data_IF_019415862505
#
_entry.id   IF_019415862505
#
_cell.length_a   1.000
_cell.length_b   1.000
_cell.length_c   1.000
_cell.angle_alpha   90.00
_cell.angle_beta   90.00
_cell.angle_gamma   90.00
#
_symmetry.space_group_name_H-M   'P 1'
#
loop_
_entity.id
_entity.type
_entity.pdbx_description
1 polymer ?
#
# COMPACT_ATOMS: atom_id res chain seq x y z
N UNK A 1 -4.76 -30.80 9.39
CA UNK A 1 -5.54 -29.73 10.11
C UNK A 1 -5.72 -28.53 9.56
N UNK A 2 -7.48 -27.76 8.96
CA UNK A 2 -7.44 -26.81 8.38
C UNK A 2 -5.98 -25.73 8.39
N UNK A 3 -6.19 -25.39 9.20
CA UNK A 3 -5.42 -24.00 9.85
C UNK A 3 -3.75 -24.52 9.25
N UNK A 4 -3.33 -25.51 9.16
CA UNK A 4 -2.03 -26.01 8.81
C UNK A 4 -1.60 -26.19 7.38
N UNK A 5 -2.80 -25.87 6.91
CA UNK A 5 -2.93 -25.93 5.35
C UNK A 5 -3.11 -24.95 4.34
N UNK A 6 -3.79 -24.40 5.36
CA UNK A 6 -4.13 -23.02 5.15
C UNK A 6 -2.34 -21.97 4.92
N UNK A 7 -1.81 -22.14 6.22
CA UNK A 7 -0.34 -21.43 6.65
C UNK A 7 0.75 -21.80 5.63
N UNK A 8 0.19 -23.76 4.94
CA UNK A 8 1.88 -24.36 4.12
C UNK A 8 1.18 -23.31 2.76
N UNK A 9 0.13 -23.22 2.60
CA UNK A 9 -0.46 -22.71 1.06
C UNK A 9 0.05 -20.78 0.74
N UNK A 10 0.26 -20.16 2.63
CA UNK A 10 0.47 -19.12 2.53
C UNK A 10 2.09 -19.00 2.49
N UNK A 11 3.09 -19.91 2.77
CA UNK A 11 4.57 -19.98 2.90
C UNK A 11 4.80 -20.32 1.16
N UNK A 12 4.27 -21.22 0.60
CA UNK A 12 4.24 -21.77 -0.57
C UNK A 12 3.92 -20.64 -1.64
N UNK A 13 2.83 -20.20 -1.26
CA UNK A 13 2.94 -18.35 -2.37
C UNK A 13 4.06 -17.65 -2.28
N UNK A 14 4.01 -17.69 -1.41
CA UNK A 14 5.27 -16.34 -0.70
C UNK A 14 6.77 -16.36 -1.38
N UNK A 15 7.12 -17.81 -1.15
CA UNK A 15 7.90 -18.15 -2.19
C UNK A 15 8.13 -18.51 -3.86
N UNK A 16 6.64 -18.12 -4.08
CA UNK A 16 6.47 -18.18 -5.58
C UNK A 16 5.92 -19.63 -6.22
N UNK A 17 5.83 -20.58 -5.18
CA UNK A 17 5.31 -21.92 -5.84
C UNK A 17 3.52 -21.87 -5.51
N UNK A 18 3.09 -21.45 -6.88
CA UNK A 18 1.52 -21.06 -6.74
C UNK A 18 1.14 -22.36 -6.82
N UNK A 19 1.02 -23.45 -7.77
CA UNK A 19 0.64 -24.64 -8.33
C UNK A 19 0.59 -25.22 -6.59
N UNK A 20 1.16 -25.50 -5.84
CA UNK A 20 1.38 -25.93 -4.54
C UNK A 20 0.37 -25.46 -3.65
N UNK A 21 0.24 -23.93 -3.42
CA UNK A 21 -0.06 -23.23 -2.70
C UNK A 21 -1.96 -23.25 -3.13
N UNK A 22 -2.16 -23.27 -3.76
CA UNK A 22 -3.59 -24.12 -4.56
C UNK A 22 -3.88 -25.12 -4.62
N UNK A 23 -3.13 -26.31 -4.36
CA UNK A 23 -3.25 -27.33 -4.19
C UNK A 23 -3.84 -27.57 -2.21
N UNK A 24 -2.71 -27.10 -1.57
CA UNK A 24 -3.06 -26.80 -0.36
C UNK A 24 -4.24 -26.40 -0.18
N UNK A 25 -4.50 -25.01 -0.13
CA UNK A 25 -5.90 -24.52 0.15
C UNK A 25 -6.88 -25.54 -0.68
N UNK A 26 -7.19 -25.88 -1.69
CA UNK A 26 -8.01 -27.30 -2.00
C UNK A 26 -8.16 -28.24 -1.08
N UNK A 27 -7.05 -28.50 -0.29
CA UNK A 27 -7.31 -29.30 0.38
C UNK A 27 -7.37 -28.92 1.89
N UNK A 28 -7.52 -27.88 1.91
CA UNK A 28 -7.98 -26.94 3.43
C UNK A 28 -9.72 -26.89 3.24
N UNK A 29 -10.40 -26.60 2.03
CA UNK A 29 -11.49 -25.99 1.83
C UNK A 29 -12.10 -27.43 1.75
N UNK A 30 -11.55 -28.83 1.36
CA UNK A 30 -12.10 -30.00 1.21
C UNK A 30 -11.97 -30.66 2.88
N UNK A 31 -11.45 -29.85 3.61
CA UNK A 31 -11.44 -30.40 4.66
C UNK A 31 -12.67 -29.78 5.70
N UNK A 32 -12.36 -28.46 5.63
CA UNK A 32 -13.47 -27.72 6.35
C UNK A 32 -14.02 -26.36 5.07
N UNK A 33 -15.01 -26.51 4.65
CA UNK A 33 -15.63 -25.62 3.51
C UNK A 33 -15.85 -24.33 3.98
N UNK A 34 -16.05 -23.83 5.77
CA UNK A 34 -16.84 -22.76 6.23
C UNK A 34 -15.14 -22.35 6.92
N UNK A 35 -13.84 -22.79 6.32
CA UNK A 35 -13.11 -21.92 6.28
C UNK A 35 -12.63 -20.87 5.50
N UNK A 36 -13.64 -19.59 5.68
CA UNK A 36 -13.57 -18.50 4.85
C UNK A 36 -12.46 -17.83 4.55
N UNK A 37 -11.57 -17.82 5.34
CA UNK A 37 -10.25 -17.21 4.76
C UNK A 37 -9.46 -18.22 3.84
N UNK A 38 -9.02 -19.46 3.71
CA UNK A 38 -8.78 -20.18 2.77
C UNK A 38 -9.10 -19.65 1.19
N UNK A 39 -10.59 -19.50 1.19
CA UNK A 39 -11.20 -19.22 0.03
C UNK A 39 -11.11 -17.63 -0.57
N UNK A 40 -10.91 -16.80 0.33
CA UNK A 40 -10.52 -15.43 0.17
C UNK A 40 -8.71 -15.44 0.14
N UNK A 41 -8.04 -16.80 0.39
CA UNK A 41 -6.92 -17.10 0.24
C UNK A 41 -6.53 -17.09 -1.20
N UNK A 42 -7.20 -17.49 -1.83
CA UNK A 42 -7.57 -18.32 -3.36
C UNK A 42 -7.56 -17.16 -3.86
N UNK A 43 -8.84 -16.26 -3.83
CA UNK A 43 -9.48 -15.33 -4.46
C UNK A 43 -8.49 -14.41 -4.32
N UNK A 44 -7.33 -13.91 -3.36
CA UNK A 44 -6.29 -13.15 -3.32
C UNK A 44 -5.34 -13.40 -3.75
N UNK A 45 -5.09 -14.81 -4.27
CA UNK A 45 -3.72 -14.70 -5.56
C UNK A 45 -4.21 -13.90 -6.62
N UNK A 46 -5.28 -13.60 -7.12
CA UNK A 46 -5.35 -12.52 -8.15
C UNK A 46 -5.87 -13.04 -9.43
N UNK A 47 -4.42 -14.28 -9.67
CA UNK A 47 -4.17 -15.23 -11.09
C UNK A 47 -5.50 -16.07 -10.93
N UNK A 48 -5.80 -17.06 -9.81
CA UNK A 48 -6.78 -17.81 -9.40
C UNK A 48 -8.17 -17.71 -10.10
N UNK A 49 -8.82 -18.29 -10.72
CA UNK A 49 -9.93 -18.54 -11.14
C UNK A 49 -10.76 -19.55 -10.55
N UNK A 50 -12.17 -19.17 -9.70
CA UNK A 50 -13.22 -19.99 -9.06
C UNK A 50 -13.55 -21.24 -10.12
N UNK A 51 -14.43 -21.68 -10.01
CA UNK A 51 -15.03 -22.51 -10.60
C UNK A 51 -16.61 -22.69 -10.50
N UNK A 52 -17.88 -22.76 -10.86
CA UNK A 52 -19.37 -22.19 -10.64
C UNK A 52 -19.02 -23.40 -9.53
N UNK A 53 -18.86 -24.59 -9.09
CA UNK A 53 -19.40 -25.36 -7.92
C UNK A 53 -18.57 -24.91 -6.93
N UNK A 54 -17.59 -24.45 -6.62
CA UNK A 54 -17.18 -23.51 -5.80
C UNK A 54 -17.60 -22.18 -5.73
N UNK A 55 -17.97 -21.58 -6.46
CA UNK A 55 -18.62 -20.44 -6.63
C UNK A 55 -19.91 -20.53 -5.84
N UNK A 56 -20.78 -21.39 -6.17
CA UNK A 56 -22.47 -22.11 -5.55
C UNK A 56 -21.86 -22.65 -3.81
N UNK A 57 -20.97 -23.46 -3.65
CA UNK A 57 -20.86 -23.56 -2.50
C UNK A 57 -20.27 -22.25 -1.54
N UNK A 58 -19.58 -21.50 -2.14
CA UNK A 58 -19.77 -20.05 -1.10
C UNK A 58 -20.71 -19.50 -1.26
N UNK A 59 -21.66 -19.04 -1.89
CA UNK A 59 -22.66 -18.51 -2.01
C UNK A 59 -23.59 -19.78 -0.96
N UNK A 60 -23.85 -20.73 -0.97
CA UNK A 60 -24.33 -21.62 0.17
C UNK A 60 -24.00 -21.10 1.24
N UNK A 61 -22.76 -21.41 1.93
CA UNK A 61 -22.20 -20.76 3.30
C UNK A 61 -22.52 -19.52 3.99
N UNK A 62 -22.84 -18.74 2.91
CA UNK A 62 -23.49 -17.22 3.68
C UNK A 62 -24.78 -17.82 3.78
N UNK A 63 -25.59 -18.26 3.00
CA UNK A 63 -27.12 -18.57 3.97
C UNK A 63 -26.56 -19.09 5.56
N UNK A 64 -25.98 -19.75 5.85
CA UNK A 64 -26.06 -19.70 7.20
C UNK A 64 -25.94 -18.99 8.30
N UNK A 65 -26.78 -18.53 9.18
CA UNK A 65 -27.07 -17.25 9.95
C UNK A 65 -25.96 -17.49 10.86
N UNK A 66 -25.43 -18.65 11.40
CA UNK A 66 -24.83 -18.85 12.70
C UNK A 66 -23.14 -18.64 11.78
N UNK A 67 -22.85 -18.37 10.72
CA UNK A 67 -22.09 -17.82 10.05
C UNK A 67 -20.70 -16.97 10.34
N UNK A 68 -20.05 -16.88 11.46
CA UNK A 68 -19.32 -16.20 12.21
C UNK A 68 -19.08 -14.95 11.13
N UNK A 69 -19.30 -13.55 11.67
CA UNK A 69 -18.75 -12.30 11.17
C UNK A 69 -17.51 -12.56 9.68
N UNK A 70 -16.23 -12.60 10.86
CA UNK A 70 -15.34 -12.42 10.47
C UNK A 70 -14.69 -13.99 8.60
N UNK A 71 -15.65 -15.01 8.81
CA UNK A 71 -15.68 -15.81 8.08
C UNK A 71 -16.67 -15.36 6.60
N UNK A 72 -18.09 -14.55 7.21
CA UNK A 72 -18.98 -14.49 5.95
C UNK A 72 -18.14 -12.81 5.01
N UNK A 73 -16.71 -12.11 5.73
CA UNK A 73 -16.64 -11.13 5.28
C UNK A 73 -15.43 -11.71 4.57
N UNK A 74 -14.90 -13.04 4.58
CA UNK A 74 -13.68 -13.60 3.62
C UNK A 74 -14.60 -14.11 2.72
N UNK A 75 -15.40 -14.37 2.44
CA UNK A 75 -16.51 -15.22 1.51
C UNK A 75 -16.86 -14.27 0.50
N UNK A 76 -17.57 -13.09 1.02
CA UNK A 76 -17.57 -12.22 0.33
C UNK A 76 -17.01 -11.55 -0.33
N UNK A 77 -16.23 -11.03 -0.08
CA UNK A 77 -14.36 -10.84 -0.73
C UNK A 77 -14.28 -11.70 -1.80
N UNK A 78 -14.26 -13.23 -1.61
CA UNK A 78 -14.11 -14.04 -2.24
C UNK A 78 -15.33 -14.36 -3.90
N UNK A 79 -16.29 -13.97 -2.92
CA UNK A 79 -17.31 -13.95 -3.91
C UNK A 79 -17.38 -12.69 -4.95
N UNK A 80 -17.26 -11.22 -4.71
CA UNK A 80 -16.85 -10.22 -5.39
C UNK A 80 -15.56 -10.13 -6.16
N UNK A 81 -14.47 -11.23 -5.90
CA UNK A 81 -13.53 -11.20 -6.77
C UNK A 81 -13.84 -12.47 -7.78
N UNK A 82 -14.84 -13.75 -7.65
CA UNK A 82 -14.87 -14.32 -8.65
C UNK A 82 -16.07 -14.18 -9.50
N UNK A 83 -16.98 -13.32 -9.12
CA UNK A 83 -17.84 -12.09 -10.31
C UNK A 83 -17.25 -11.28 -10.94
N UNK A 84 -16.30 -10.19 -10.61
CA UNK A 84 -15.18 -9.61 -10.98
C UNK A 84 -14.46 -10.24 -11.97
N UNK A 85 -13.59 -11.35 -11.91
CA UNK A 85 -13.13 -12.61 -13.24
C UNK A 85 -14.09 -12.90 -14.33
N UNK A 86 -15.33 -12.94 -13.52
CA UNK A 86 -16.10 -13.19 -14.91
C UNK A 86 -17.05 -11.83 -15.33
N UNK A 87 -16.49 -11.04 -15.28
CA UNK A 87 -16.74 -9.84 -15.37
C UNK A 87 -18.50 -9.00 -15.69
N UNK A 88 -18.94 -9.41 -14.16
CA UNK A 88 -20.24 -9.12 -13.87
C UNK A 88 -20.02 -8.41 -12.92
N UNK A 89 -19.69 -7.13 -12.89
CA UNK A 89 -19.34 -5.74 -12.21
C UNK A 89 -20.18 -5.59 -11.28
N UNK A 90 -21.76 -5.98 -11.50
CA UNK A 90 -22.76 -5.64 -10.54
C UNK A 90 -22.58 -6.59 -9.51
N UNK A 91 -22.73 -7.78 -9.69
CA UNK A 91 -22.54 -8.78 -8.54
C UNK A 91 -20.91 -8.67 -7.97
N UNK A 92 -20.42 -8.44 -8.52
CA UNK A 92 -18.97 -8.39 -7.81
C UNK A 92 -18.92 -7.30 -6.89
N UNK A 93 -19.70 -6.20 -7.18
CA UNK A 93 -19.35 -4.86 -6.05
C UNK A 93 -20.73 -5.11 -5.34
N UNK A 94 -21.80 -5.80 -5.45
CA UNK A 94 -22.82 -5.99 -4.27
C UNK A 94 -22.03 -7.02 -3.03
N UNK A 95 -21.59 -7.90 -3.51
CA UNK A 95 -20.74 -8.81 -2.28
C UNK A 95 -19.04 -8.03 -1.99
N UNK A 96 -18.04 -7.07 -3.17
CA UNK A 96 -17.51 -6.06 -1.50
C UNK A 96 -17.95 -5.45 -0.95
N UNK A 97 -19.54 -4.64 -1.48
CA UNK A 97 -20.09 -3.91 -0.36
C UNK A 97 -20.52 -4.37 0.79
N UNK A 98 -20.92 -5.59 0.73
CA UNK A 98 -21.80 -6.30 2.03
C UNK A 98 -20.33 -6.66 2.61
N UNK A 99 -19.07 -7.21 2.51
CA UNK A 99 -18.30 -7.87 3.00
C UNK A 99 -17.58 -6.20 3.44
N UNK A 100 -17.26 -4.92 2.77
CA UNK A 100 -16.93 -4.00 3.12
C UNK A 100 -17.59 -2.88 4.91
N UNK A 101 -19.22 -3.52 4.16
CA UNK A 101 -20.12 -3.12 5.63
C UNK A 101 -19.76 -3.63 6.79
N UNK A 102 -19.37 -5.84 6.75
CA UNK A 102 -19.53 -6.02 7.65
C UNK A 102 -18.05 -6.06 8.33
N UNK A 103 -16.99 -5.41 7.66
CA UNK A 103 -15.66 -5.07 8.51
C UNK A 103 -15.50 -3.73 8.86
N UNK A 104 -16.10 -2.96 8.18
CA UNK A 104 -16.22 -1.55 8.80
C UNK A 104 -16.81 -1.52 10.31
N UNK A 105 -17.88 -2.15 10.55
CA UNK A 105 -18.34 -2.36 12.05
C UNK A 105 -17.48 -2.77 13.17
N UNK A 106 -16.41 -3.57 12.75
CA UNK A 106 -15.72 -4.04 13.49
C UNK A 106 -14.26 -2.94 13.58
N UNK A 107 -14.10 -2.23 12.60
CA UNK A 107 -12.93 -1.12 12.74
C UNK A 107 -13.01 -0.17 13.39
N UNK A 108 -12.54 0.43 14.27
CA UNK A 108 -12.41 1.06 14.84
C UNK A 108 -11.67 2.53 13.93
N UNK A 109 -12.32 3.58 13.52
CA UNK A 109 -11.78 4.38 12.51
C UNK A 109 -12.41 5.93 12.63
N UNK A 110 -12.06 6.92 13.04
CA UNK A 110 -12.80 8.52 12.78
C UNK A 110 -11.66 9.36 11.81
N UNK A 111 -12.39 10.15 10.73
CA UNK A 111 -11.66 10.45 9.81
C UNK A 111 -11.35 12.12 9.96
N UNK A 112 -11.88 12.45 12.17
CA UNK A 112 -11.65 13.53 12.24
C UNK A 112 -10.34 13.62 13.44
N UNK A 113 -9.80 12.61 13.77
CA UNK A 113 -8.68 12.05 14.78
C UNK A 113 -7.55 11.91 13.57
N UNK A 114 -7.96 11.77 12.04
CA UNK A 114 -7.09 11.35 10.74
C UNK A 114 -6.55 12.38 10.56
N UNK A 115 -7.63 13.64 10.25
CA UNK A 115 -7.66 15.15 9.53
C UNK A 115 -6.13 15.81 10.82
N UNK A 116 -6.94 15.69 12.20
CA UNK A 116 -6.07 16.46 13.16
C UNK A 116 -4.82 15.88 13.78
N UNK A 117 -4.96 14.92 13.59
CA UNK A 117 -3.25 14.20 13.16
C UNK A 117 -2.80 14.53 11.85
N UNK A 118 -2.86 14.60 11.11
CA UNK A 118 -1.99 15.19 9.51
C UNK A 118 -1.64 17.16 10.14
N UNK A 119 -2.71 17.48 10.46
CA UNK A 119 -2.73 19.16 10.72
C UNK A 119 -1.13 19.22 11.85
N UNK A 120 -1.34 18.32 13.04
CA UNK A 120 -0.29 18.34 13.86
C UNK A 120 1.00 17.99 12.96
N UNK A 121 1.34 17.19 11.99
CA UNK A 121 2.29 16.46 11.47
C UNK A 121 2.61 18.18 10.37
N UNK A 122 1.84 18.29 9.55
CA UNK A 122 1.90 19.95 8.74
C UNK A 122 2.54 21.15 9.68
N UNK A 123 1.95 21.03 10.63
CA UNK A 123 2.15 22.29 11.38
C UNK A 123 3.90 21.98 12.06
N UNK A 124 4.09 20.81 12.95
CA UNK A 124 5.31 20.40 13.42
C UNK A 124 6.51 20.51 11.97
N UNK A 125 6.39 19.81 11.14
CA UNK A 125 6.90 20.19 10.45
C UNK A 125 6.65 21.30 8.49
N UNK A 126 7.06 22.48 9.60
CA UNK A 126 6.65 23.45 8.86
C UNK A 126 8.07 23.85 8.03
N UNK A 127 8.08 24.38 6.92
CA UNK A 127 8.98 25.58 6.25
C UNK A 127 10.21 26.23 6.53
N UNK A 128 9.81 26.64 7.60
CA UNK A 128 11.30 27.19 8.41
C UNK A 128 11.82 26.50 9.49
N UNK A 129 10.87 25.56 10.07
CA UNK A 129 11.69 24.28 10.89
C UNK A 129 12.29 23.41 10.35
N UNK A 130 11.77 22.91 8.95
CA UNK A 130 13.04 22.17 8.49
C UNK A 130 14.10 22.93 7.42
N UNK A 131 13.98 24.21 7.32
CA UNK A 131 15.02 25.11 6.65
C UNK A 131 15.89 25.48 8.33
N UNK A 132 15.71 25.68 9.31
CA UNK A 132 16.45 25.76 10.21
C UNK A 132 17.75 24.79 10.54
N UNK A 133 17.03 23.66 10.20
CA UNK A 133 17.71 21.66 10.47
C UNK A 133 18.19 21.64 9.28
N UNK A 134 18.84 22.21 8.13
CA UNK A 134 19.38 21.40 6.88
C UNK A 134 19.75 20.06 6.50
N UNK A 135 19.54 19.13 7.75
CA UNK A 135 20.62 17.63 7.19
C UNK A 135 21.68 17.39 8.97
N UNK A 136 21.34 17.71 9.47
CA UNK A 136 22.12 17.78 11.03
C UNK A 136 21.99 15.78 11.18
N UNK A 137 20.96 15.18 10.82
CA UNK A 137 20.68 13.69 11.17
C UNK A 137 22.00 12.65 10.68
N UNK A 138 21.63 11.25 10.66
CA UNK A 138 22.74 10.53 10.13
C UNK A 138 22.69 10.78 8.52
N UNK A 139 23.75 10.55 7.84
CA UNK A 139 24.14 10.99 6.56
C UNK A 139 24.34 9.81 5.37
N UNK A 140 23.72 8.99 6.04
CA UNK A 140 23.49 7.24 5.39
C UNK A 140 22.33 7.98 4.04
N UNK A 141 22.88 7.52 2.77
CA UNK A 141 21.80 7.69 1.90
C UNK A 141 21.01 6.15 1.50
N UNK A 142 22.02 4.65 2.50
CA UNK A 142 21.25 3.54 2.02
C UNK A 142 19.78 3.20 1.66
N UNK A 143 18.65 4.28 2.70
CA UNK A 143 17.66 3.90 2.57
C UNK A 143 17.19 4.35 1.03
N UNK A 144 15.94 3.41 0.35
CA UNK A 144 14.92 4.59 -0.03
C UNK A 144 13.98 4.02 -0.11
N UNK A 145 12.83 5.28 0.94
CA UNK A 145 11.58 4.68 0.89
C UNK A 145 10.38 4.68 -0.37
N UNK A 146 9.70 4.21 -0.34
CA UNK A 146 8.20 4.13 -1.06
C UNK A 146 7.16 4.09 -0.68
N UNK A 147 6.76 5.19 -0.41
CA UNK A 147 5.36 6.19 0.22
C UNK A 147 4.10 5.69 -0.55
N UNK A 148 3.18 6.16 -0.41
CA UNK A 148 1.95 6.54 -0.66
C UNK A 148 0.65 6.07 -0.07
N UNK A 149 -0.07 5.32 -1.27
CA UNK A 149 -1.48 4.54 -0.84
C UNK A 149 -1.24 3.32 -0.95
N UNK A 150 -2.03 2.48 -0.34
CA UNK A 150 -2.21 1.23 -0.87
C UNK A 150 -2.42 1.03 -2.18
N UNK A 151 -2.61 0.05 -3.26
CA UNK A 151 -2.70 -0.37 -4.52
C UNK A 151 -2.44 0.97 -5.40
N UNK A 152 -1.77 1.73 -5.11
CA UNK A 152 -0.58 2.69 -6.07
C UNK A 152 0.14 2.36 -6.76
N UNK A 153 0.95 0.83 -6.81
CA UNK A 153 1.73 0.68 -7.54
C UNK A 153 2.96 0.73 -6.93
N UNK A 154 2.91 0.96 -5.50
CA UNK A 154 4.30 0.84 -4.64
C UNK A 154 5.28 -0.27 -4.72
N UNK A 155 4.47 -1.74 -4.99
CA UNK A 155 5.15 -2.88 -5.11
C UNK A 155 6.14 -3.12 -6.30
N UNK A 156 5.16 -2.39 -7.38
CA UNK A 156 6.09 -2.51 -8.95
C UNK A 156 7.56 -1.86 -8.75
N UNK A 157 7.36 -0.58 -8.37
CA UNK A 157 8.24 0.41 -8.05
C UNK A 157 9.23 -0.21 -7.18
N UNK A 158 8.89 -0.92 -6.06
CA UNK A 158 9.91 -1.87 -5.31
C UNK A 158 10.49 -3.04 -5.97
N UNK A 159 10.31 -3.96 -6.92
CA UNK A 159 10.58 -4.87 -7.87
C UNK A 159 11.66 -4.18 -8.96
N UNK A 160 11.48 -2.80 -9.77
CA UNK A 160 12.20 -2.44 -10.11
C UNK A 160 13.27 -2.03 -9.90
N UNK A 161 13.38 -1.90 -8.66
CA UNK A 161 14.36 -0.87 -7.51
C UNK A 161 15.40 -1.87 -7.39
N UNK A 162 14.70 -3.42 -6.59
CA UNK A 162 15.18 -3.99 -6.16
C UNK A 162 15.81 -5.32 -7.25
N UNK A 163 15.63 -4.88 -8.32
CA UNK A 163 16.66 -5.86 -9.56
C UNK A 163 17.44 -5.05 -9.97
N UNK A 164 17.78 -3.87 -9.69
CA UNK A 164 18.86 -3.27 -9.35
C UNK A 164 20.21 -4.19 -8.38
N UNK A 165 21.31 -3.84 -9.32
CA UNK A 165 22.42 -5.00 -8.51
C UNK A 165 22.81 -4.32 -6.50
N UNK A 166 22.48 -2.97 -6.88
CA UNK A 166 23.46 -2.31 -5.82
C UNK A 166 22.31 -2.17 -4.86
N UNK A 167 20.56 -3.04 -5.01
CA UNK A 167 19.53 -2.33 -4.15
C UNK A 167 19.15 -3.77 -3.54
N UNK A 168 18.56 -4.03 -2.00
CA UNK A 168 17.88 -4.61 -1.75
C UNK A 168 16.75 -4.66 -1.66
N UNK A 169 16.09 -5.26 -2.24
CA UNK A 169 13.88 -4.93 -1.35
C UNK A 169 13.50 -6.11 -0.23
N UNK A 170 13.43 -4.94 0.89
CA UNK A 170 13.28 -5.76 2.05
C UNK A 170 11.53 -5.27 3.20
N UNK A 171 10.68 -5.05 1.52
CA UNK A 171 9.19 -5.09 1.91
C UNK A 171 9.21 -3.94 2.32
N UNK A 172 7.80 -4.39 3.61
CA UNK A 172 7.03 -3.36 4.49
C UNK A 172 8.01 -3.22 5.71
N UNK A 173 8.89 -2.20 6.39
CA UNK A 173 9.28 -2.26 7.21
C UNK A 173 8.57 -1.30 8.71
N UNK A 174 8.50 -1.88 9.44
CA UNK A 174 7.59 -0.95 10.42
C UNK A 174 8.10 -0.44 11.18
N UNK A 175 9.71 0.03 11.05
CA UNK A 175 10.47 0.55 12.11
C UNK A 175 10.58 1.90 11.96
N UNK A 176 10.57 2.53 10.53
CA UNK A 176 10.45 4.35 10.85
C UNK A 176 9.32 4.64 11.88
N UNK A 177 8.37 4.02 11.84
CA UNK A 177 7.04 4.28 12.67
C UNK A 177 7.35 3.74 14.38
N UNK A 178 8.09 2.98 14.53
CA UNK A 178 8.42 2.76 15.58
C UNK A 178 9.38 3.56 16.57
N UNK A 179 10.46 3.74 15.11
CA UNK A 179 11.53 5.00 16.19
C UNK A 179 10.84 6.25 16.59
N UNK A 180 9.77 6.56 15.26
CA UNK A 180 8.98 7.81 15.56
C UNK A 180 8.23 7.69 16.75
N UNK A 181 7.13 6.73 16.95
CA UNK A 181 6.64 6.20 18.16
C UNK A 181 7.43 6.43 19.37
N UNK A 182 8.36 6.15 19.51
CA UNK A 182 9.51 6.40 21.02
C UNK A 182 9.93 7.39 21.13
N UNK A 183 9.23 8.78 20.40
CA UNK A 183 9.74 10.12 20.47
C UNK A 183 8.27 10.45 21.33
N UNK A 184 8.58 10.56 22.82
CA UNK A 184 7.42 11.23 24.04
C UNK A 184 7.65 10.05 24.67
N UNK A 185 8.36 9.30 24.67
CA UNK A 185 8.00 7.78 26.18
C UNK A 185 9.28 8.73 26.78
N UNK A 186 8.14 9.07 28.02
CA UNK A 186 9.06 9.21 29.75
C UNK A 186 9.27 10.67 30.00
N UNK A 187 9.10 11.54 29.06
CA UNK A 187 9.15 12.57 28.43
C UNK A 187 8.12 13.62 30.12
N UNK A 188 8.80 14.56 30.68
CA UNK A 188 7.68 15.12 31.54
C UNK A 188 7.25 16.05 31.07
N UNK A 189 7.67 16.95 29.70
CA UNK A 189 6.55 17.91 28.99
C UNK A 189 5.30 17.06 28.43
N UNK A 190 5.18 15.63 28.61
CA UNK A 190 4.50 14.92 27.90
C UNK A 190 4.31 15.47 26.12
N UNK A 191 5.31 15.65 25.35
CA UNK A 191 5.00 16.06 24.41
C UNK A 191 4.71 14.59 23.49
N UNK A 192 4.29 14.28 22.73
CA UNK A 192 4.49 12.89 21.94
C UNK A 192 4.63 13.49 20.51
N UNK A 193 5.12 12.44 19.20
CA UNK A 193 5.32 12.47 17.84
C UNK A 193 3.91 12.90 17.51
N UNK A 194 3.65 13.96 16.64
CA UNK A 194 4.96 14.72 16.02
C UNK A 194 6.07 15.62 16.78
N UNK A 195 4.99 16.47 17.80
CA UNK A 195 5.28 17.72 18.25
C UNK A 195 6.59 17.88 19.44
N UNK A 196 7.12 16.47 19.17
CA UNK A 196 7.95 16.58 20.67
C UNK A 196 9.40 16.66 19.81
N UNK A 197 9.03 16.04 18.54
CA UNK A 197 10.42 15.98 17.60
C UNK A 197 11.01 17.81 17.55
N UNK A 198 10.38 18.95 18.03
CA UNK A 198 10.69 20.61 17.35
C UNK A 198 11.69 20.45 18.49
N UNK A 199 12.02 19.57 19.86
CA UNK A 199 12.68 20.13 20.88
C UNK A 199 13.95 19.21 20.85
N UNK A 200 14.04 18.07 20.38
CA UNK A 200 15.21 17.32 19.84
C UNK A 200 16.51 17.76 19.13
N UNK A 201 17.63 17.78 20.41
CA UNK A 201 19.30 18.32 19.50
C UNK A 201 19.52 17.36 18.27
N UNK A 202 20.20 17.55 17.71
CA UNK A 202 20.92 17.03 16.54
C UNK A 202 21.60 15.91 16.59
N UNK A 203 21.78 16.03 18.00
CA UNK A 203 22.32 14.44 18.41
C UNK A 203 21.56 13.22 18.57
N UNK A 204 20.40 14.06 19.55
CA UNK A 204 19.28 13.42 18.72
C UNK A 204 18.89 12.80 17.69
N UNK A 205 18.84 13.69 16.56
CA UNK A 205 18.37 13.14 15.96
C UNK A 205 19.17 12.32 14.58
N UNK A 206 20.40 12.40 15.17
CA UNK A 206 21.37 11.47 14.34
C UNK A 206 21.02 10.20 15.14
N UNK A 207 21.28 10.01 16.36
CA UNK A 207 20.96 8.82 16.76
C UNK A 207 19.29 8.15 16.42
N UNK A 208 18.54 8.70 16.92
CA UNK A 208 17.17 8.25 15.93
C UNK A 208 17.55 7.98 14.57
N UNK A 209 18.60 8.49 13.68
CA UNK A 209 18.34 8.00 12.33
C UNK A 209 19.41 6.61 12.44
N UNK A 210 20.42 6.56 13.29
CA UNK A 210 20.98 5.57 13.40
C UNK A 210 20.73 4.03 13.89
N UNK A 211 19.81 4.51 15.00
CA UNK A 211 18.41 3.33 15.06
C UNK A 211 17.80 2.73 14.38
N UNK A 212 16.71 3.71 13.30
CA UNK A 212 16.44 3.01 11.94
C UNK A 212 17.24 2.29 11.34
N UNK A 213 18.60 2.98 10.94
CA UNK A 213 19.22 1.80 10.02
C UNK A 213 19.83 0.66 10.70
N UNK A 214 19.88 0.24 11.93
CA UNK A 214 20.36 -0.76 13.32
C UNK A 214 19.12 -1.31 12.79
N UNK A 215 17.84 -1.20 13.23
CA UNK A 215 16.54 -2.12 12.63
C UNK A 215 16.73 -2.08 11.37
N UNK A 216 16.58 -1.58 10.64
CA UNK A 216 16.22 -2.18 9.37
C UNK A 216 17.45 -2.99 8.66
N UNK A 217 18.86 -3.31 9.52
CA UNK A 217 19.64 -4.07 8.82
C UNK A 217 18.88 -5.66 9.15
N UNK A 218 18.16 -5.63 10.30
CA UNK A 218 17.56 -7.05 10.54
C UNK A 218 16.79 -7.90 9.06
N UNK A 219 16.59 -6.74 8.26
CA UNK A 219 15.86 -6.79 7.09
C UNK A 219 16.66 -7.04 5.62
N UNK A 220 17.99 -6.94 5.93
CA UNK A 220 18.90 -7.19 4.75
C UNK A 220 19.37 -8.34 4.57
N UNK A 221 19.06 -9.60 3.90
CA UNK A 221 19.96 -10.57 3.76
C UNK A 221 21.27 -10.62 3.02
N UNK A 222 21.18 -9.35 1.84
CA UNK A 222 22.65 -9.72 0.79
C UNK A 222 23.46 -8.84 0.86
N UNK A 223 23.12 -7.62 2.01
CA UNK A 223 24.34 -6.53 2.41
C UNK A 223 24.69 -6.00 1.17
N UNK A 224 23.56 -5.18 0.22
CA UNK A 224 23.88 -4.40 -0.94
C UNK A 224 23.77 -3.00 -0.45
N UNK A 225 24.60 -2.20 -0.78
CA UNK A 225 25.04 -0.84 -0.61
C UNK A 225 23.42 0.31 -0.16
N UNK A 226 22.02 -0.23 -1.47
CA UNK A 226 20.66 0.42 -1.22
C UNK A 226 20.31 -0.56 -0.51
N UNK A 227 18.72 -0.37 0.03
CA UNK A 227 18.19 -1.34 0.25
C UNK A 227 16.37 -0.25 0.08
N UNK A 228 15.58 -0.70 -0.09
CA UNK A 228 13.69 -0.64 0.33
C UNK A 228 13.58 -0.22 1.53
N UNK A 229 12.70 0.70 1.74
CA UNK A 229 11.66 0.30 3.25
C UNK A 229 10.29 0.82 2.09
N UNK A 230 9.42 -0.73 1.70
CA UNK A 230 8.23 0.15 0.86
C UNK A 230 7.05 -0.14 2.18
N UNK A 231 6.71 1.18 2.75
CA UNK A 231 5.81 0.79 3.48
C UNK A 231 4.57 2.09 3.27
N UNK A 232 3.59 2.10 2.19
CA UNK A 232 2.75 3.25 1.94
C UNK A 232 2.65 4.11 3.21
N UNK A 233 2.18 3.83 4.38
CA UNK A 233 2.03 4.82 4.97
C UNK A 233 2.32 5.48 5.96
N UNK A 234 4.39 5.40 5.50
CA UNK A 234 5.53 5.98 5.68
C UNK A 234 5.27 7.41 5.47
N UNK A 235 4.42 7.28 4.12
CA UNK A 235 3.85 9.39 4.04
C UNK A 235 4.13 10.25 4.66
N UNK A 236 3.26 10.11 5.77
CA UNK A 236 3.24 11.18 6.94
C UNK A 236 4.42 11.36 7.65
N UNK A 237 5.50 10.54 7.67
CA UNK A 237 6.89 10.39 8.27
C UNK A 237 7.90 11.06 7.29
N UNK A 238 7.88 11.62 6.05
CA UNK A 238 8.73 12.32 5.48
C UNK A 238 9.56 13.71 6.00
N UNK A 239 8.85 14.67 6.30
CA UNK A 239 9.43 15.28 7.38
C UNK A 239 10.53 14.96 8.45
N UNK A 240 9.89 14.03 9.03
CA UNK A 240 11.10 13.21 10.56
C UNK A 240 12.14 12.55 9.66
N UNK A 241 11.87 11.61 8.45
CA UNK A 241 12.84 10.72 7.69
C UNK A 241 13.90 11.87 7.18
N UNK A 242 13.65 13.23 6.56
CA UNK A 242 14.77 14.16 6.11
C UNK A 242 15.61 14.71 7.12
N UNK A 243 14.84 14.78 8.40
CA UNK A 243 15.63 15.09 9.75
C UNK A 243 16.93 14.07 10.26
N UNK A 244 16.74 12.96 10.02
CA UNK A 244 16.97 11.57 10.76
C UNK A 244 17.95 11.32 9.98
N UNK A 245 17.80 11.06 8.47
CA UNK A 245 18.48 10.68 7.14
C UNK A 245 18.03 11.50 6.18
N UNK A 246 18.36 12.88 6.05
CA UNK A 246 19.03 13.80 5.23
C UNK A 246 19.02 13.34 3.55
N UNK A 247 20.17 12.54 3.30
CA UNK A 247 20.12 11.92 2.25
C UNK A 247 19.47 10.56 1.64
N UNK A 248 18.66 9.93 2.85
CA UNK A 248 17.66 9.45 2.03
C UNK A 248 16.67 9.46 0.94
N UNK A 249 16.67 8.92 0.34
CA UNK A 249 15.60 9.28 -0.90
C UNK A 249 13.98 8.22 -0.94
N UNK A 250 12.91 9.75 -1.24
CA UNK A 250 11.67 9.12 -1.45
C UNK A 250 11.11 9.10 -2.29
N UNK A 251 10.00 8.08 -2.76
CA UNK A 251 9.66 7.87 -4.09
C UNK A 251 7.77 7.62 -3.53
N UNK A 252 6.80 8.36 -3.42
CA UNK A 252 5.74 8.72 -3.75
C UNK A 252 4.95 7.95 -4.85
N UNK A 253 4.14 6.89 -4.66
CA UNK A 253 3.65 5.76 -5.48
C UNK A 253 2.26 6.69 -5.59
N UNK A 254 1.80 6.97 -6.64
CA UNK A 254 0.90 7.92 -7.47
C UNK A 254 -0.02 7.13 -8.15
N UNK A 255 -1.44 7.04 -8.39
CA UNK A 255 -2.25 6.46 -9.61
C UNK A 255 -3.71 7.30 -9.64
N UNK A 256 -4.21 7.03 -10.26
CA UNK A 256 -5.58 7.76 -11.03
C UNK A 256 -6.58 7.32 -9.33
N UNK A 257 -7.05 8.27 -8.90
CA UNK A 257 -7.78 8.28 -7.52
C UNK A 257 -8.50 7.36 -7.01
N UNK A 258 -9.48 6.98 -8.15
CA UNK A 258 -10.60 6.18 -8.07
C UNK A 258 -10.08 4.76 -8.52
N UNK A 259 -8.92 4.48 -9.06
CA UNK A 259 -8.20 3.52 -9.24
C UNK A 259 -8.01 3.01 -8.16
N UNK A 260 -7.03 3.86 -7.65
CA UNK A 260 -6.44 3.77 -6.19
C UNK A 260 -7.52 3.27 -4.69
N UNK A 261 -8.65 4.09 -4.97
CA UNK A 261 -9.72 4.04 -3.67
C UNK A 261 -10.27 2.33 -4.62
N UNK A 262 -10.86 2.40 -5.41
CA UNK A 262 -11.38 0.75 -5.74
C UNK A 262 -10.48 -0.08 -5.67
N UNK A 263 -9.10 -0.23 -5.76
CA UNK A 263 -7.97 -1.07 -5.61
C UNK A 263 -8.61 -1.76 -3.86
N UNK A 264 -8.22 -0.64 -3.17
CA UNK A 264 -8.11 -0.33 -1.81
C UNK A 264 -9.35 -1.50 -0.87
N UNK A 265 -10.85 -0.42 -1.25
CA UNK A 265 -12.05 -1.10 -1.38
C UNK A 265 -12.44 -2.99 -1.67
N UNK A 266 -12.11 -3.01 -2.48
CA UNK A 266 -11.93 -4.48 -3.02
C UNK A 266 -10.74 -5.30 -2.45
N UNK A 267 -10.16 -4.71 -1.39
CA UNK A 267 -9.06 -5.59 -0.64
C UNK A 267 -9.19 -5.99 0.72
N UNK A 268 -9.80 -6.88 1.37
CA UNK A 268 -9.54 -7.64 2.94
C UNK A 268 -7.83 -6.98 2.93
N UNK A 269 -7.82 -6.09 4.10
CA UNK A 269 -6.40 -5.93 4.62
C UNK A 269 -6.43 -6.76 5.77
N UNK A 270 -5.96 -7.52 6.01
CA UNK A 270 -5.21 -8.25 7.31
C UNK A 270 -5.53 -6.76 8.47
N UNK A 271 -4.42 -5.87 8.77
CA UNK A 271 -4.63 -4.79 9.45
C UNK A 271 -4.08 -3.06 9.68
N UNK A 272 -4.24 -2.29 9.73
CA UNK A 272 -3.56 -1.02 9.48
C UNK A 272 -4.73 -0.53 8.54
N UNK A 273 -5.37 -0.86 7.55
CA UNK A 273 -6.25 0.32 6.27
C UNK A 273 -7.70 0.48 7.21
N UNK A 274 -8.17 0.64 8.02
CA UNK A 274 -9.67 0.67 8.69
C UNK A 274 -10.19 1.65 7.30
N UNK A 275 -9.82 2.60 7.03
CA UNK A 275 -10.81 3.85 6.25
C UNK A 275 -10.92 3.29 4.92
N UNK A 276 -10.24 1.85 4.37
CA UNK A 276 -10.91 0.98 3.42
C UNK A 276 -12.02 0.78 3.12
N UNK A 277 -13.18 0.67 3.82
CA UNK A 277 -14.11 -0.29 4.11
C UNK A 277 -15.11 0.65 3.98
N UNK A 278 -15.45 1.98 3.71
CA UNK A 278 -15.95 2.87 3.03
C UNK A 278 -16.04 3.78 2.32
N UNK A 279 -16.68 4.10 1.52
CA UNK A 279 -16.41 4.89 0.25
C UNK A 279 -16.03 6.67 0.50
N UNK A 280 -16.76 6.69 1.58
CA UNK A 280 -16.84 8.46 2.25
C UNK A 280 -15.78 8.65 2.73
N UNK A 281 -15.16 7.58 3.85
CA UNK A 281 -14.12 8.03 4.77
C UNK A 281 -12.87 7.56 3.64
N UNK A 282 -12.56 6.66 2.46
CA UNK A 282 -11.88 6.23 1.77
C UNK A 282 -11.21 7.77 0.96
N UNK A 283 -12.50 8.48 0.33
CA UNK A 283 -12.44 9.02 -0.22
C UNK A 283 -11.52 10.62 0.82
N UNK A 284 -11.99 11.01 2.02
CA UNK A 284 -11.58 11.69 2.86
C UNK A 284 -10.09 11.24 3.29
N UNK A 285 -9.88 10.09 3.48
CA UNK A 285 -8.54 9.96 3.46
C UNK A 285 -7.50 10.48 2.08
N UNK A 286 -7.92 9.70 1.17
CA UNK A 286 -7.29 9.97 -0.14
C UNK A 286 -6.90 11.76 -0.22
N UNK A 287 -8.38 12.54 0.20
CA UNK A 287 -8.03 14.23 0.22
C UNK A 287 -6.57 14.48 1.33
N UNK A 288 -7.13 13.96 2.99
CA UNK A 288 -5.68 13.85 3.12
C UNK A 288 -4.29 13.41 3.12
N UNK A 289 -4.31 12.64 2.63
CA UNK A 289 -3.32 11.87 2.30
C UNK A 289 -2.40 12.77 1.13
N UNK A 290 -3.32 13.55 -0.03
CA UNK A 290 -2.82 14.45 -0.94
C UNK A 290 -2.14 15.55 -0.21
N UNK A 291 -3.61 16.50 0.75
CA UNK A 291 -2.58 17.62 1.54
C UNK A 291 -1.28 17.34 2.00
N UNK A 292 -0.89 16.01 3.24
CA UNK A 292 0.08 15.69 3.18
C UNK A 292 1.59 15.52 2.21
N UNK A 293 1.04 15.08 1.15
CA UNK A 293 2.00 14.60 0.11
C UNK A 293 2.14 16.43 -0.21
N UNK A 294 1.18 16.97 -0.99
CA UNK A 294 1.48 18.45 -1.00
C UNK A 294 2.51 19.77 -0.45
N UNK A 295 2.13 19.50 0.81
CA UNK A 295 2.93 19.75 1.96
C UNK A 295 4.26 19.30 1.78
N UNK A 296 4.56 18.14 1.25
CA UNK A 296 6.32 17.48 1.19
C UNK A 296 6.87 18.20 0.09
N UNK A 297 6.17 18.38 -1.19
CA UNK A 297 6.79 19.18 -2.34
C UNK A 297 6.89 20.54 -2.13
N UNK A 298 5.91 21.09 -1.41
CA UNK A 298 5.94 22.73 -0.90
C UNK A 298 7.38 22.71 0.16
N UNK A 299 7.29 21.93 0.79
CA UNK A 299 8.81 22.50 2.42
C UNK A 299 9.52 21.88 1.80
N UNK A 300 9.83 20.14 0.90
CA UNK A 300 11.11 19.45 0.72
C UNK A 300 11.26 19.31 -1.23
N UNK A 301 11.26 19.86 -1.56
CA UNK A 301 11.50 19.99 -3.39
C UNK A 301 12.42 19.61 -3.77
N UNK A 302 12.00 18.28 -4.09
CA UNK A 302 13.18 17.61 -5.12
C UNK A 302 13.53 16.55 -4.08
N UNK A 303 12.72 15.98 -2.57
CA UNK A 303 13.13 15.09 -1.79
C UNK A 303 12.04 14.08 -2.17
N UNK A 304 11.15 14.36 -2.38
CA UNK A 304 10.23 13.22 -2.83
C UNK A 304 9.88 13.48 -4.30
N UNK A 305 10.11 12.23 -5.18
CA UNK A 305 9.86 12.13 -6.68
C UNK A 305 8.15 10.96 -6.82
N UNK A 306 7.21 12.02 -7.01
CA UNK A 306 6.24 11.09 -7.33
C UNK A 306 6.63 10.49 -8.65
N UNK A 307 5.91 9.28 -8.35
CA UNK A 307 5.46 8.41 -9.82
C UNK A 307 4.37 7.81 -10.02
N UNK A 308 3.92 8.22 -11.09
CA UNK A 308 2.58 7.83 -11.37
C UNK A 308 2.41 6.55 -12.26
N UNK A 309 1.62 5.88 -11.50
CA UNK A 309 1.20 3.99 -12.54
C UNK A 309 1.29 3.36 -13.61
N UNK A 310 0.52 4.99 -14.19
CA UNK A 310 -0.14 5.23 -15.08
C UNK A 310 1.28 4.99 -16.58
N UNK A 311 2.06 6.58 -16.01
CA UNK A 311 2.83 6.70 -17.12
C UNK A 311 3.91 5.55 -16.45
N UNK A 312 4.17 4.85 -15.75
CA UNK A 312 4.88 3.62 -15.57
C UNK A 312 4.53 2.42 -16.45
N UNK A 313 3.16 2.50 -16.71
CA UNK A 313 2.91 1.05 -17.26
C UNK A 313 2.55 1.74 -18.89
N UNK A 314 2.68 3.42 -18.81
CA UNK A 314 2.70 3.30 -20.53
C UNK A 314 3.93 3.78 -21.55
N UNK A 315 5.07 3.87 -20.55
CA UNK A 315 6.69 4.16 -21.01
C UNK A 315 7.51 3.81 -19.66
N UNK A 316 7.49 2.40 -19.56
CA UNK A 316 8.56 1.47 -18.86
C UNK A 316 10.00 2.62 -18.36
N UNK A 317 10.58 2.64 -19.52
CA UNK A 317 12.09 2.87 -19.50
C UNK A 317 12.51 4.34 -18.94
N UNK A 318 11.48 5.13 -19.31
CA UNK A 318 11.44 7.01 -19.26
C UNK A 318 11.16 6.80 -17.66
N UNK A 319 10.40 6.11 -16.89
CA UNK A 319 10.17 5.97 -15.63
C UNK A 319 11.22 5.09 -14.99
N UNK A 320 11.57 3.91 -15.01
CA UNK A 320 13.00 3.83 -14.78
C UNK A 320 14.26 4.73 -14.78
N UNK A 321 14.45 5.76 -15.53
CA UNK A 321 15.46 6.39 -15.75
C UNK A 321 15.04 7.41 -14.79
N UNK A 322 13.94 8.09 -14.95
CA UNK A 322 13.50 9.15 -13.62
C UNK A 322 14.13 8.40 -12.57
N UNK A 323 13.22 6.85 -11.86
CA UNK A 323 14.14 6.64 -10.84
C UNK A 323 15.13 6.47 -10.13
N UNK A 324 15.87 5.85 -11.13
CA UNK A 324 17.34 5.30 -10.96
C UNK A 324 18.06 6.80 -10.35
N UNK A 325 18.13 7.61 -11.79
CA UNK A 325 18.27 8.81 -11.38
C UNK A 325 17.85 9.97 -9.86
N UNK A 326 16.64 10.04 -9.45
CA UNK A 326 16.09 10.45 -8.54
C UNK A 326 16.97 9.37 -7.21
N UNK A 327 17.18 8.66 -6.94
CA UNK A 327 18.38 7.34 -6.28
C UNK A 327 19.87 7.07 -6.27
N UNK A 328 20.09 8.32 -7.65
CA UNK A 328 21.48 8.32 -7.65
C UNK A 328 21.87 7.02 -7.72
N UNK A 329 21.49 6.16 -8.62
CA UNK A 329 21.76 4.68 -9.59
C UNK A 329 22.35 4.92 -10.60
N UNK A 330 23.37 3.98 -10.79
CA UNK A 330 23.23 4.18 -12.33
C UNK A 330 22.38 3.18 -13.32
N UNK A 331 22.30 3.46 -14.48
CA UNK A 331 21.07 2.45 -15.42
C UNK A 331 21.45 0.95 -15.00
N UNK A 332 20.32 0.38 -14.83
CA UNK A 332 20.72 -1.21 -15.20
C UNK A 332 19.64 -1.75 -16.08
N UNK A 333 19.94 -1.95 -17.22
CA UNK A 333 18.74 -3.28 -17.42
C UNK A 333 17.96 -4.22 -16.91
N UNK A 334 18.56 -4.87 -15.76
CA UNK A 334 17.46 -5.54 -14.82
C UNK A 334 16.31 -5.09 -14.22
N UNK A 335 16.39 -3.68 -14.00
CA UNK A 335 15.51 -2.84 -13.72
C UNK A 335 13.63 -2.59 -14.69
N UNK A 336 14.35 -3.44 -16.05
CA UNK A 336 13.05 -3.08 -16.70
C UNK A 336 12.68 -5.08 -16.84
N UNK A 337 13.67 -5.88 -16.46
CA UNK A 337 13.10 -7.16 -16.38
C UNK A 337 12.42 -7.61 -14.97
N UNK A 338 12.20 -6.52 -14.26
CA UNK A 338 11.78 -6.44 -12.64
C UNK A 338 11.30 -8.22 -12.34
N UNK A 339 10.23 -8.38 -13.48
CA UNK A 339 9.33 -9.99 -13.47
C UNK A 339 10.48 -10.92 -13.28
N UNK A 340 11.44 -11.32 -13.85
CA UNK A 340 12.55 -12.14 -13.69
C UNK A 340 13.01 -12.21 -12.25
N UNK A 341 12.65 -11.64 -11.71
CA UNK A 341 13.71 -12.08 -10.18
C UNK A 341 12.86 -12.89 -9.35
N UNK A 342 13.64 -14.10 -8.70
CA UNK A 342 13.30 -14.80 -7.78
C UNK A 342 13.09 -14.55 -6.53
N UNK A 343 12.96 -12.89 -5.83
CA UNK A 343 12.35 -12.26 -5.08
C UNK A 343 11.40 -13.24 -4.24
N UNK A 344 10.88 -13.47 -2.58
CA UNK A 344 9.92 -13.17 -2.14
C UNK A 344 9.67 -12.05 -2.40
N UNK A 345 7.63 -11.58 -2.23
CA UNK A 345 7.21 -10.60 -2.47
C UNK A 345 6.19 -11.33 -1.28
N UNK A 346 5.64 -10.02 -0.22
CA UNK A 346 5.34 -10.26 0.81
C UNK A 346 4.52 -8.93 0.74
N UNK A 347 2.96 -9.12 0.21
CA UNK A 347 1.89 -7.99 -0.18
C UNK A 347 1.10 -8.80 -0.79
N UNK A 348 -0.05 -8.21 -1.18
CA UNK A 348 -1.42 -8.18 -1.68
C UNK A 348 -1.13 -8.14 -3.48
N UNK A 349 0.01 -7.41 -3.55
CA UNK A 349 0.30 -7.18 -5.24
C UNK A 349 1.16 -8.23 -6.10
N UNK A 350 1.93 -9.22 -4.55
CA UNK A 350 2.82 -9.88 -4.88
C UNK A 350 2.80 -10.81 -6.58
N UNK A 351 1.34 -11.74 -6.81
CA UNK A 351 1.53 -12.64 -8.27
C UNK A 351 1.29 -11.41 -9.04
N UNK A 352 0.75 -9.76 -9.20
CA UNK A 352 0.98 -9.06 -10.17
C UNK A 352 2.28 -8.49 -10.56
N UNK A 353 3.49 -8.72 -9.42
CA UNK A 353 4.33 -8.09 -10.13
C UNK A 353 5.46 -9.35 -10.44
N UNK A 354 5.12 -10.29 -10.41
CA UNK A 354 5.87 -11.57 -10.94
C UNK A 354 5.62 -11.64 -12.70
N UNK A 355 4.96 -10.64 -13.71
CA UNK A 355 4.41 -10.61 -15.01
C UNK A 355 4.49 -9.37 -15.25
N UNK A 356 5.09 -9.22 -16.89
CA UNK A 356 5.39 -8.22 -17.48
C UNK A 356 4.10 -7.17 -17.26
N UNK A 357 4.77 -5.62 -17.49
CA UNK A 357 4.05 -4.85 -17.21
C UNK A 357 2.50 -4.84 -18.51
N UNK A 358 1.71 -4.64 -17.42
CA UNK A 358 0.04 -4.87 -18.54
C UNK A 358 -1.00 -3.90 -18.22
N UNK A 359 -1.45 -3.44 -18.92
CA UNK A 359 -2.20 -1.95 -18.97
C UNK A 359 -3.86 -2.61 -18.37
N UNK A 360 -4.47 -4.01 -18.23
CA UNK A 360 -5.85 -4.25 -17.77
C UNK A 360 -6.22 -3.36 -16.42
N UNK A 361 -5.60 -3.01 -15.30
CA UNK A 361 -5.48 -2.25 -14.55
C UNK A 361 -5.69 -0.72 -14.83
N UNK A 362 -5.20 0.05 -15.78
CA UNK A 362 -5.50 1.51 -15.77
C UNK A 362 -6.96 1.47 -16.16
N UNK A 363 -7.58 2.53 -15.49
CA UNK A 363 -8.87 3.15 -15.78
C UNK A 363 -10.08 1.63 -15.35
N UNK A 364 -9.49 1.14 -14.42
CA UNK A 364 -10.27 0.02 -14.02
C UNK A 364 -11.71 0.32 -13.67
N UNK A 365 -11.58 1.18 -12.73
CA UNK A 365 -12.91 1.76 -11.86
C UNK A 365 -14.00 2.28 -12.69
N UNK A 366 -13.82 2.81 -14.01
CA UNK A 366 -14.58 2.61 -15.64
C UNK A 366 -15.98 1.11 -15.58
N UNK A 367 -15.30 0.10 -14.22
CA UNK A 367 -16.39 -1.11 -15.01
C UNK A 367 -16.91 -0.55 -13.54
N UNK A 368 -17.02 0.19 -12.67
CA UNK A 368 -17.98 0.37 -11.40
C UNK A 368 -18.30 1.55 -11.19
N UNK A 369 -18.22 2.55 -11.80
CA UNK A 369 -18.03 3.94 -12.17
C UNK A 369 -20.03 4.39 -11.50
N UNK A 370 -20.85 3.60 -11.68
CA UNK A 370 -22.21 3.76 -11.34
C UNK A 370 -22.32 3.67 -10.00
N UNK A 371 -21.18 2.41 -9.28
CA UNK A 371 -21.15 2.37 -7.81
C UNK A 371 -20.21 3.60 -7.20
N UNK A 372 -19.55 4.15 -7.41
CA UNK A 372 -18.44 4.85 -7.37
C UNK A 372 -19.06 6.38 -6.57
N UNK A 373 -20.36 6.39 -6.72
CA UNK A 373 -21.19 7.91 -6.31
C UNK A 373 -20.17 8.63 -5.44
N UNK A 374 -20.57 8.18 -4.02
CA UNK A 374 -19.70 8.99 -3.02
C UNK A 374 -18.47 8.57 -2.90
N UNK A 375 -17.59 8.13 -3.65
CA UNK A 375 -16.09 8.65 -3.37
C UNK A 375 -15.63 9.52 -4.67
N UNK A 376 -16.72 9.62 -6.11
CA UNK A 376 -16.51 10.74 -7.24
C UNK A 376 -16.52 12.16 -5.89
N UNK A 377 -17.90 12.21 -5.76
CA UNK A 377 -18.65 13.48 -5.00
C UNK A 377 -17.14 13.42 -4.24
N UNK A 378 -16.90 13.02 -3.30
CA UNK A 378 -15.24 13.43 -2.00
C UNK A 378 -14.48 13.64 -2.63
N UNK A 379 -13.90 12.76 -3.86
CA UNK A 379 -12.92 13.01 -4.72
C UNK A 379 -12.77 14.41 -5.82
N UNK A 380 -14.15 14.77 -5.90
CA UNK A 380 -14.54 15.85 -6.95
C UNK A 380 -13.22 16.89 -7.24
N UNK A 381 -12.93 17.33 -6.12
CA UNK A 381 -11.59 18.39 -6.33
C UNK A 381 -10.33 18.24 -7.12
N UNK A 382 -9.82 16.69 -6.53
CA UNK A 382 -8.96 16.50 -7.84
C UNK A 382 -9.28 15.58 -9.13
N UNK A 383 -10.54 15.30 -8.69
CA UNK A 383 -11.08 14.84 -10.22
C UNK A 383 -11.61 15.89 -11.49
N UNK A 384 -11.98 17.16 -11.32
CA UNK A 384 -11.84 18.17 -12.09
C UNK A 384 -10.55 18.78 -12.26
N UNK A 385 -9.20 18.77 -11.70
CA UNK A 385 -7.84 18.58 -12.32
C UNK A 385 -7.47 18.05 -13.57
N UNK A 386 -7.94 16.60 -13.50
CA UNK A 386 -7.58 16.04 -14.09
C UNK A 386 -7.96 15.60 -15.95
N UNK A 387 -7.10 15.37 -16.84
CA UNK A 387 -7.68 15.79 -17.82
C UNK A 387 -8.87 14.90 -18.56
N UNK A 388 -9.83 15.54 -19.33
CA UNK A 388 -11.48 15.23 -19.55
C UNK A 388 -11.53 13.53 -19.94
N UNK A 389 -10.55 13.28 -20.47
CA UNK A 389 -10.31 11.75 -20.96
C UNK A 389 -10.26 10.71 -19.21
N UNK A 390 -10.28 11.23 -18.69
CA UNK A 390 -9.73 10.52 -17.40
C UNK A 390 -10.57 10.80 -16.26
N UNK A 391 -11.60 12.04 -16.28
CA UNK A 391 -12.82 12.40 -15.70
C UNK A 391 -13.76 10.82 -15.43
N UNK A 392 -14.89 10.66 -14.20
CA UNK A 392 -15.57 10.45 -14.52
C UNK A 392 -16.68 11.24 -15.48
N UNK A 393 -17.85 10.47 -16.19
CA UNK A 393 -18.94 11.18 -16.72
C UNK A 393 -19.29 12.01 -16.03
N UNK A 394 -20.15 12.00 -14.88
CA UNK A 394 -20.74 13.09 -14.06
C UNK A 394 -19.93 14.26 -14.18
N UNK A 395 -18.38 14.66 -14.66
CA UNK A 395 -17.55 15.38 -14.48
C UNK A 395 -16.95 15.94 -15.50
N UNK A 396 -17.42 15.16 -16.47
CA UNK A 396 -17.40 15.89 -18.32
C UNK A 396 -18.19 16.81 -18.40
N UNK A 397 -17.21 17.77 -19.11
CA UNK A 397 -18.21 19.10 -19.77
C UNK A 397 -19.26 19.11 -20.26
#
# INVERSE_FOLDING_TARGET
HPGALSGLGHVLKTVGKQDEAIASYRECVRHNPNHGETWWSLANLKTFRFTDDEIATMQAQLEDEHLPDEQRANFEFALGKAFEDAKDYERAFSYYAQGNDNRRQRENYDPVQTADLHDRFIETFSKEFLEARPGTGNPSNAPILIVGLPRSGSTLIEQILASHPDVEGTHELPDLGRVARSIGLGREDRKSYPAAVATLSDDQLRELGTEYLRRAERHRELGRPRFTDKLPNNFVHVGFLHLILPNARVINARRHPLDSCLGSYKQLFARGQPFTYDLYELGEFYLEYQRVMDHWQEVLPGKVLDVQYEDTVSDLETQVRRILEHCDLPWNDACLKFYETDRAVKTASSEQVRKPIYSSSVQHWRNYEQHLGPLIEVLEPLLEELPADWRPESLKP
#
